data_IF_131198072817
#
_entry.id   IF_131198072817
#
_cell.length_a   1.000
_cell.length_b   1.000
_cell.length_c   1.000
_cell.angle_alpha   90.00
_cell.angle_beta   90.00
_cell.angle_gamma   90.00
#
_symmetry.space_group_name_H-M   'P 1'
#
loop_
_entity.id
_entity.type
_entity.pdbx_description
1 polymer ?
#
# COMPACT_ATOMS: atom_id res chain seq x y z
N UNK A 1 7.04 24.14 2.74
CA UNK A 1 6.23 25.19 4.34
C UNK A 1 5.00 25.55 3.65
N UNK A 2 4.63 25.92 2.34
CA UNK A 2 3.88 26.67 1.46
C UNK A 2 3.18 25.80 1.54
N UNK A 3 3.29 24.82 0.86
CA UNK A 3 1.76 23.39 0.50
C UNK A 3 1.44 23.32 1.88
N UNK A 4 1.94 23.53 3.02
CA UNK A 4 1.71 22.54 4.30
C UNK A 4 0.65 23.95 4.60
N UNK A 5 0.80 24.78 4.40
CA UNK A 5 0.30 26.01 4.78
C UNK A 5 -1.33 26.28 3.96
N UNK A 6 -1.25 26.09 2.44
CA UNK A 6 -1.75 26.19 1.89
C UNK A 6 -3.40 24.89 2.11
N UNK A 7 -2.66 23.72 1.56
CA UNK A 7 -3.39 22.29 2.77
C UNK A 7 -3.93 22.73 4.00
N UNK A 8 -3.41 23.16 4.79
CA UNK A 8 -4.18 23.11 6.35
C UNK A 8 -5.68 24.46 5.80
N UNK A 9 -5.37 25.42 5.12
CA UNK A 9 -6.66 26.30 4.52
C UNK A 9 -7.70 25.46 4.28
N UNK A 10 -7.51 24.21 3.62
CA UNK A 10 -8.78 23.48 2.73
C UNK A 10 -9.94 23.27 3.66
N UNK A 11 -10.82 23.36 3.55
CA UNK A 11 -12.25 22.53 4.36
C UNK A 11 -12.06 21.07 4.28
N UNK A 12 -11.90 20.38 5.06
CA UNK A 12 -12.13 19.28 5.33
C UNK A 12 -13.30 18.63 4.65
N UNK A 13 -14.04 19.16 3.86
CA UNK A 13 -15.31 18.69 3.57
C UNK A 13 -14.70 18.11 1.98
N UNK A 14 -14.51 19.11 1.06
CA UNK A 14 -13.38 18.60 0.22
C UNK A 14 -12.68 17.22 0.22
N UNK A 15 -11.86 16.94 1.41
CA UNK A 15 -11.19 16.03 1.60
C UNK A 15 -12.59 14.45 1.06
N UNK A 16 -13.11 14.92 1.31
CA UNK A 16 -14.70 13.77 1.73
C UNK A 16 -14.80 13.52 0.03
N UNK A 17 -15.23 14.21 -0.64
CA UNK A 17 -14.93 13.57 -1.88
C UNK A 17 -13.86 12.88 -2.89
N UNK A 18 -12.41 13.76 -2.34
CA UNK A 18 -11.36 12.93 -2.94
C UNK A 18 -11.28 11.48 -2.53
N UNK A 19 -11.54 11.59 -1.32
CA UNK A 19 -11.78 10.03 -0.74
C UNK A 19 -12.46 8.91 -1.02
N UNK A 20 -13.68 9.24 -1.44
CA UNK A 20 -14.78 8.32 -2.47
C UNK A 20 -14.19 8.29 -3.84
N UNK A 21 -13.93 9.25 -4.26
CA UNK A 21 -13.94 9.38 -6.17
C UNK A 21 -12.16 8.64 -6.18
N UNK A 22 -11.62 9.39 -5.34
CA UNK A 22 -10.20 8.90 -5.50
C UNK A 22 -9.60 7.33 -5.48
N UNK A 23 -10.33 6.62 -4.76
CA UNK A 23 -10.33 5.14 -4.16
C UNK A 23 -10.19 4.56 -5.68
N UNK A 24 -11.18 4.76 -6.29
CA UNK A 24 -11.14 4.19 -7.81
C UNK A 24 -10.67 3.98 -9.05
N UNK A 25 -10.11 5.70 -8.82
CA UNK A 25 -9.06 6.17 -9.66
C UNK A 25 -7.84 5.69 -9.61
N UNK A 26 -7.45 5.63 -8.19
CA UNK A 26 -6.43 4.78 -7.56
C UNK A 26 -5.88 3.44 -8.01
N UNK A 27 -6.91 2.85 -7.93
CA UNK A 27 -6.89 1.50 -8.37
C UNK A 27 -7.05 0.60 -10.02
N UNK A 28 -7.60 1.89 -10.62
CA UNK A 28 -7.45 2.04 -12.13
C UNK A 28 -6.22 2.17 -12.35
N UNK A 29 -5.37 3.45 -11.93
CA UNK A 29 -3.87 3.78 -12.06
C UNK A 29 -2.95 2.80 -11.50
N UNK A 30 -3.03 1.84 -10.64
CA UNK A 30 -2.76 0.85 -10.01
C UNK A 30 -2.76 -0.16 -10.74
N UNK A 31 -4.10 -0.73 -11.10
CA UNK A 31 -3.78 -2.04 -12.33
C UNK A 31 -3.27 -1.36 -13.82
N UNK A 32 -3.42 -0.53 -14.38
CA UNK A 32 -2.59 -0.31 -15.34
C UNK A 32 -1.26 0.22 -14.82
N UNK A 33 -0.63 0.03 -13.78
CA UNK A 33 0.77 0.22 -13.70
C UNK A 33 1.51 -1.00 -13.61
N UNK A 34 0.46 -2.24 -12.77
CA UNK A 34 1.00 -3.23 -12.92
C UNK A 34 1.05 -3.93 -14.28
N UNK A 35 0.09 -3.78 -15.52
CA UNK A 35 0.27 -4.00 -16.65
C UNK A 35 1.45 -3.50 -17.66
N UNK A 36 1.47 -2.22 -17.39
CA UNK A 36 2.10 -1.46 -18.38
C UNK A 36 3.04 -0.61 -17.78
N UNK A 37 3.09 -0.46 -16.46
CA UNK A 37 3.93 0.46 -15.68
C UNK A 37 5.77 0.53 -16.37
N UNK A 38 6.34 1.59 -16.41
CA UNK A 38 8.18 1.45 -16.80
C UNK A 38 8.88 0.90 -15.96
N UNK A 39 9.83 0.34 -15.93
CA UNK A 39 10.71 0.22 -15.22
C UNK A 39 11.75 1.42 -15.54
N UNK A 40 12.25 2.09 -14.04
CA UNK A 40 13.45 3.42 -14.10
C UNK A 40 14.32 2.84 -13.37
N UNK A 41 15.73 3.29 -14.60
CA UNK A 41 16.62 3.34 -13.13
C UNK A 41 17.02 1.63 -13.15
N UNK A 42 16.74 0.76 -14.27
CA UNK A 42 17.02 -0.91 -13.77
C UNK A 42 16.50 -1.76 -12.78
N UNK A 43 15.12 -0.34 -12.07
CA UNK A 43 14.98 -1.75 -11.30
C UNK A 43 13.71 -2.64 -11.74
N UNK A 44 13.83 -3.72 -11.48
CA UNK A 44 12.46 -4.88 -11.85
C UNK A 44 11.33 -4.72 -11.51
N UNK A 45 10.68 -3.61 -11.34
CA UNK A 45 9.54 -3.27 -10.89
C UNK A 45 8.85 -2.41 -11.88
N UNK A 46 7.75 -2.53 -12.40
CA UNK A 46 6.55 -1.14 -13.46
C UNK A 46 6.12 -0.81 -12.10
N UNK A 47 6.56 0.52 -11.49
CA UNK A 47 6.18 1.29 -10.29
C UNK A 47 5.44 2.67 -10.91
N UNK A 48 5.88 3.35 -12.13
CA UNK A 48 6.06 4.58 -12.52
C UNK A 48 5.29 4.53 -13.72
N UNK A 49 4.70 5.68 -13.73
CA UNK A 49 3.85 5.98 -15.05
C UNK A 49 4.53 7.29 -15.42
N UNK A 50 4.76 7.60 -16.66
CA UNK A 50 5.94 8.59 -17.45
C UNK A 50 4.73 8.98 -17.80
N UNK A 51 4.00 10.63 -18.00
CA UNK A 51 3.39 11.50 -18.10
C UNK A 51 3.54 11.58 -19.89
N UNK A 52 3.03 11.20 -20.95
CA UNK A 52 3.24 11.57 -22.18
C UNK A 52 3.42 13.40 -22.51
N UNK A 53 4.37 14.07 -23.04
CA UNK A 53 4.56 15.41 -23.30
C UNK A 53 5.48 16.43 -21.96
N UNK A 54 5.35 16.01 -20.54
CA UNK A 54 5.87 16.53 -20.07
C UNK A 54 7.07 15.47 -19.51
N UNK A 55 7.74 14.41 -19.65
CA UNK A 55 8.38 14.17 -19.07
C UNK A 55 8.73 13.85 -17.64
N UNK A 56 7.56 14.19 -16.95
CA UNK A 56 7.43 13.52 -15.27
C UNK A 56 7.13 11.82 -15.48
N UNK A 57 7.42 11.39 -14.06
CA UNK A 57 7.12 10.20 -13.64
C UNK A 57 6.65 10.32 -12.72
N UNK A 58 5.50 9.75 -12.04
CA UNK A 58 5.21 9.63 -10.92
C UNK A 58 4.77 8.38 -10.04
N UNK A 59 5.30 7.88 -9.12
CA UNK A 59 4.69 6.71 -8.78
C UNK A 59 3.44 6.67 -8.16
N UNK A 60 3.09 5.97 -8.66
CA UNK A 60 0.86 5.08 -8.52
C UNK A 60 0.89 5.28 -6.89
N UNK A 61 1.62 4.15 -6.69
CA UNK A 61 1.96 3.85 -4.90
C UNK A 61 1.48 4.76 -4.14
N UNK A 62 2.64 5.99 -4.20
CA UNK A 62 2.40 7.50 -3.42
C UNK A 62 1.33 7.80 -3.14
N UNK A 63 1.05 8.11 -4.30
CA UNK A 63 -0.76 8.74 -4.68
C UNK A 63 -1.82 7.61 -4.05
N UNK A 64 -1.52 6.59 -3.82
CA UNK A 64 -2.52 5.79 -3.69
C UNK A 64 -2.89 5.61 -1.74
N UNK A 65 -1.36 5.71 -1.51
CA UNK A 65 -1.23 6.06 0.26
C UNK A 65 -1.78 7.37 0.53
N UNK A 66 -1.50 8.54 0.01
CA UNK A 66 -2.40 9.60 -0.03
C UNK A 66 -3.67 9.90 0.22
N UNK A 67 -4.65 8.93 -0.80
CA UNK A 67 -5.60 9.10 -1.02
C UNK A 67 -6.42 8.25 -0.12
N UNK A 68 -5.82 6.80 0.28
CA UNK A 68 -5.87 5.72 1.27
C UNK A 68 -5.80 6.36 2.71
N UNK A 69 -5.03 7.61 3.25
CA UNK A 69 -4.93 7.93 4.14
C UNK A 69 -6.11 8.36 4.74
N UNK A 70 -6.06 9.58 3.51
CA UNK A 70 -7.66 10.31 3.68
C UNK A 70 -8.72 9.78 3.88
N UNK A 71 -8.91 8.29 3.11
CA UNK A 71 -10.16 7.79 3.25
C UNK A 71 -10.22 7.02 4.62
N UNK A 72 -9.05 6.55 5.08
CA UNK A 72 -8.98 6.18 6.83
C UNK A 72 -9.11 6.96 7.58
N UNK A 73 -8.70 8.10 7.22
CA UNK A 73 -8.81 9.22 8.57
C UNK A 73 -10.25 9.70 8.51
N UNK A 74 -11.18 9.85 7.51
CA UNK A 74 -12.49 10.07 7.14
C UNK A 74 -13.10 8.57 7.73
N UNK A 75 -13.46 7.28 7.51
CA UNK A 75 -13.53 6.51 8.31
C UNK A 75 -13.81 7.06 9.71
N UNK A 76 -12.62 6.82 10.57
CA UNK A 76 -12.04 7.06 11.71
C UNK A 76 -13.06 8.56 12.14
N UNK A 77 -12.82 9.52 11.33
CA UNK A 77 -14.02 10.50 11.94
C UNK A 77 -15.09 10.31 11.98
N UNK A 78 -16.05 9.85 10.96
CA UNK A 78 -17.45 8.92 10.83
C UNK A 78 -18.18 8.29 12.15
N UNK A 79 -17.25 7.26 12.15
CA UNK A 79 -17.58 6.26 13.28
C UNK A 79 -17.01 6.75 14.63
N UNK A 80 -16.72 8.11 14.98
CA UNK A 80 -16.03 8.72 16.51
C UNK A 80 -16.73 8.24 17.11
N UNK A 81 -18.09 8.76 17.29
CA UNK A 81 -19.39 8.50 18.24
C UNK A 81 -20.39 7.27 18.16
N UNK A 82 -20.18 6.08 17.34
CA UNK A 82 -20.86 5.00 16.83
C UNK A 82 -20.17 4.12 17.20
N UNK A 83 -20.51 2.73 17.81
CA UNK A 83 -19.88 1.48 18.29
C UNK A 83 -19.61 0.74 16.61
N UNK A 84 -17.91 0.74 16.60
CA UNK A 84 -17.31 -0.08 15.61
C UNK A 84 -18.02 -1.57 15.71
N UNK A 85 -18.99 -1.89 14.91
CA UNK A 85 -18.83 -3.54 14.77
C UNK A 85 -17.26 -4.21 13.51
N UNK A 86 -17.25 -5.03 14.23
CA UNK A 86 -16.00 -5.71 13.40
C UNK A 86 -16.83 -6.18 11.67
N UNK A 87 -17.56 -6.81 11.37
CA UNK A 87 -18.02 -7.31 10.45
C UNK A 87 -18.48 -5.64 9.49
N UNK A 88 -18.91 -4.57 10.18
CA UNK A 88 -19.04 -3.27 9.68
C UNK A 88 -17.46 -2.62 8.73
N UNK A 89 -16.85 -2.58 9.73
CA UNK A 89 -15.61 -1.81 9.65
C UNK A 89 -14.97 -2.90 8.99
N UNK A 90 -14.70 -4.58 8.75
CA UNK A 90 -13.97 -5.44 7.35
C UNK A 90 -14.60 -4.71 6.39
N UNK A 91 -15.95 -4.55 5.84
CA UNK A 91 -16.34 -4.15 4.56
C UNK A 91 -16.10 -2.60 4.11
N UNK A 92 -15.86 -1.77 5.03
CA UNK A 92 -16.16 0.02 5.09
C UNK A 92 -14.70 -0.07 5.29
N UNK A 93 -13.90 -0.44 5.84
CA UNK A 93 -12.62 0.21 6.09
C UNK A 93 -11.28 -0.46 5.43
N UNK A 94 -11.81 -2.11 5.84
CA UNK A 94 -10.28 -3.03 5.63
C UNK A 94 -10.45 -3.42 3.95
N UNK A 95 -11.27 -3.89 3.73
CA UNK A 95 -11.76 -4.12 2.64
C UNK A 95 -11.16 -2.85 1.10
N UNK A 96 -10.85 -1.74 1.39
CA UNK A 96 -10.58 -0.74 0.48
C UNK A 96 -9.07 -0.91 0.53
N UNK A 97 -8.41 -1.17 2.05
CA UNK A 97 -7.25 -1.27 2.16
C UNK A 97 -6.37 -2.41 1.49
N UNK A 98 -7.12 -3.00 2.19
CA UNK A 98 -6.31 -4.87 1.17
C UNK A 98 -6.46 -4.94 0.05
N UNK A 99 -7.65 -4.38 -0.46
CA UNK A 99 -7.28 -4.23 -2.19
C UNK A 99 -6.14 -3.10 -2.72
N UNK A 100 -6.01 -1.57 -2.33
CA UNK A 100 -4.83 -1.37 -2.46
C UNK A 100 -3.74 -2.07 -2.54
N UNK A 101 -3.76 -2.34 -0.72
CA UNK A 101 -2.10 -3.13 -1.05
C UNK A 101 -1.91 -3.84 -1.51
N UNK A 102 -2.91 -4.91 -1.92
CA UNK A 102 -2.70 -6.15 -2.96
C UNK A 102 -2.45 -5.81 -4.50
N UNK A 103 -2.91 -4.60 -4.77
CA UNK A 103 -2.44 -4.13 -5.78
C UNK A 103 -0.82 -3.36 -5.59
N UNK A 104 -0.61 -3.54 -4.90
CA UNK A 104 0.77 -2.55 -4.35
C UNK A 104 1.61 -3.52 -3.97
N UNK A 105 1.52 -4.85 -3.27
CA UNK A 105 2.03 -5.99 -2.99
C UNK A 105 3.18 -6.13 -4.36
N UNK A 106 2.85 -6.78 -5.55
CA UNK A 106 3.65 -7.57 -6.29
C UNK A 106 4.92 -6.48 -7.03
N UNK A 107 4.40 -4.82 -6.85
CA UNK A 107 5.41 -4.10 -7.61
C UNK A 107 6.76 -3.83 -6.14
N UNK A 108 6.03 -3.49 -4.70
CA UNK A 108 6.76 -3.26 -4.01
C UNK A 108 6.29 -3.60 -2.50
N UNK A 109 7.28 -4.37 -2.05
CA UNK A 109 6.50 -4.81 -0.66
C UNK A 109 7.39 -4.23 0.30
N UNK A 110 8.34 -3.73 0.80
CA UNK A 110 8.41 -2.60 1.52
C UNK A 110 7.29 -1.47 1.81
N UNK A 111 6.91 -0.91 0.83
CA UNK A 111 6.07 0.17 0.16
C UNK A 111 4.62 -0.26 0.72
N UNK A 112 4.28 -1.39 0.78
CA UNK A 112 3.14 -2.36 1.27
C UNK A 112 2.97 -2.01 2.59
N UNK A 113 4.45 -2.97 2.86
CA UNK A 113 4.31 -2.58 4.74
C UNK A 113 4.65 -1.56 5.42
N UNK A 114 5.11 -0.49 4.78
CA UNK A 114 5.24 1.12 5.33
C UNK A 114 3.80 1.39 5.26
N UNK A 115 2.76 1.41 3.81
CA UNK A 115 1.75 2.08 4.02
C UNK A 115 0.77 0.82 4.89
N UNK A 116 0.99 -0.24 5.19
CA UNK A 116 -0.29 -0.90 6.11
C UNK A 116 0.39 -0.82 7.61
N UNK A 117 1.62 -0.41 7.90
CA UNK A 117 1.79 0.04 9.32
C UNK A 117 1.36 1.33 9.51
N UNK A 118 1.52 2.43 8.82
CA UNK A 118 1.22 3.72 8.71
C UNK A 118 -0.71 3.46 8.75
N UNK A 119 -1.24 2.65 8.05
CA UNK A 119 -2.91 2.72 8.60
C UNK A 119 -3.26 1.88 10.10
N UNK A 120 -2.39 1.11 9.99
CA UNK A 120 -2.28 0.25 11.43
C UNK A 120 -2.01 1.87 12.42
N UNK A 121 -1.47 2.61 12.78
CA UNK A 121 -0.76 3.60 13.18
C UNK A 121 -2.17 4.53 13.36
N UNK A 122 -2.57 4.90 12.24
CA UNK A 122 -3.75 5.99 12.12
C UNK A 122 -4.81 4.95 12.12
N UNK A 123 -5.11 3.84 12.58
CA UNK A 123 -6.47 3.64 13.53
C UNK A 123 -6.30 3.04 14.94
N UNK A 124 -5.18 2.68 15.27
CA UNK A 124 -4.90 3.15 16.85
C UNK A 124 -4.98 4.17 17.44
N UNK A 125 -4.53 6.22 16.63
CA UNK A 125 -4.61 6.82 17.14
C UNK A 125 -5.78 7.20 16.91
N UNK A 126 -7.15 6.55 16.16
CA UNK A 126 -8.32 6.83 15.87
C UNK A 126 -9.53 6.19 16.67
N UNK A 127 -8.71 5.72 17.97
CA UNK A 127 -9.30 4.65 19.04
C UNK A 127 -10.24 3.44 18.40
N UNK A 128 -9.59 3.00 17.19
CA UNK A 128 -10.76 1.75 17.10
C UNK A 128 -9.92 0.54 17.82
N UNK A 129 -11.19 -0.55 18.27
CA UNK A 129 -10.92 -1.67 18.86
C UNK A 129 -9.75 -2.45 18.88
N UNK A 130 -8.98 -2.56 19.82
CA UNK A 130 -7.73 -2.91 19.79
C UNK A 130 -7.96 -4.63 19.55
N UNK A 131 -8.92 -5.19 19.70
CA UNK A 131 -9.20 -6.76 19.37
C UNK A 131 -9.09 -7.03 18.30
N UNK A 132 -9.51 -5.66 17.15
CA UNK A 132 -9.89 -6.46 15.78
C UNK A 132 -9.02 -5.83 14.97
N UNK A 133 -8.16 -4.93 15.54
CA UNK A 133 -6.38 -4.38 15.14
C UNK A 133 -5.38 -5.53 15.49
N UNK A 134 -5.71 -6.59 16.11
CA UNK A 134 -4.73 -7.23 16.22
C UNK A 134 -5.30 -8.76 15.14
N UNK A 135 -6.12 -8.93 15.34
CA UNK A 135 -7.66 -9.83 14.48
C UNK A 135 -6.88 -9.51 12.91
N UNK A 136 -7.08 -7.89 12.50
CA UNK A 136 -6.24 -7.77 11.45
C UNK A 136 -4.84 -7.70 10.81
N UNK A 137 -4.24 -7.60 11.93
CA UNK A 137 -2.90 -7.95 12.33
C UNK A 137 -2.43 -9.27 11.64
N UNK A 138 -2.97 -10.02 12.52
CA UNK A 138 -2.84 -11.64 12.11
C UNK A 138 -3.58 -12.21 11.31
N UNK A 139 -4.52 -11.55 10.80
CA UNK A 139 -4.66 -12.08 9.13
C UNK A 139 -3.71 -12.07 7.95
N UNK A 140 -3.64 -10.33 8.25
CA UNK A 140 -2.29 -9.71 7.21
C UNK A 140 -1.57 -10.59 7.47
N UNK A 141 -0.53 -10.91 8.06
CA UNK A 141 0.77 -11.97 8.17
C UNK A 141 0.31 -13.34 8.16
N UNK A 142 -0.80 -13.93 8.10
CA UNK A 142 -1.21 -14.97 7.23
C UNK A 142 -1.21 -15.11 5.99
N UNK A 143 -2.01 -14.09 5.42
CA UNK A 143 -2.00 -13.76 3.81
C UNK A 143 -0.93 -13.60 3.25
N UNK A 144 0.30 -12.98 3.84
CA UNK A 144 1.45 -12.40 3.33
C UNK A 144 2.60 -13.80 3.77
N UNK A 145 2.30 -14.96 4.46
CA UNK A 145 2.62 -15.84 4.62
C UNK A 145 2.46 -16.86 3.40
N UNK A 146 1.16 -16.73 2.98
CA UNK A 146 0.60 -17.55 1.62
C UNK A 146 0.95 -16.43 0.88
N UNK A 147 0.86 -15.64 0.50
CA UNK A 147 1.29 -15.44 -0.88
C UNK A 147 3.43 -16.01 -0.82
N UNK A 148 3.87 -15.79 -0.05
CA UNK A 148 5.31 -15.84 -0.52
C UNK A 148 5.58 -17.32 -0.41
N UNK A 149 4.51 -18.59 -0.17
CA UNK A 149 4.77 -19.98 -0.22
C UNK A 149 3.85 -19.96 -1.83
N UNK A 150 2.88 -19.57 -2.30
CA UNK A 150 2.56 -19.48 -3.51
C UNK A 150 3.43 -19.16 -4.46
N UNK A 151 3.52 -17.76 -4.26
CA UNK A 151 5.12 -17.11 -5.08
C UNK A 151 6.40 -18.24 -5.44
N UNK A 152 6.49 -18.75 -4.27
CA UNK A 152 7.95 -19.90 -4.28
C UNK A 152 7.45 -20.89 -5.35
N UNK A 153 6.41 -21.27 -5.69
CA UNK A 153 5.52 -22.15 -6.55
C UNK A 153 5.46 -21.92 -7.95
N UNK A 154 5.35 -20.72 -7.88
CA UNK A 154 4.87 -20.12 -9.39
C UNK A 154 5.97 -18.48 -9.52
N UNK A 155 7.54 -19.13 -9.72
CA UNK A 155 8.18 -17.71 -10.09
C UNK A 155 7.72 -17.00 -11.36
N UNK A 156 7.67 -17.97 -12.17
CA UNK A 156 7.40 -17.17 -13.76
C UNK A 156 6.42 -15.64 -13.73
N UNK A 157 5.76 -16.37 -12.48
CA UNK A 157 4.18 -14.67 -12.89
C UNK A 157 4.59 -14.22 -12.45
N UNK A 158 3.83 -12.98 -13.20
CA UNK A 158 4.06 -11.58 -13.13
C UNK A 158 3.85 -10.93 -11.65
N UNK A 159 3.05 -11.63 -11.09
CA UNK A 159 2.86 -11.13 -9.61
C UNK A 159 3.55 -11.90 -8.35
N UNK A 160 4.73 -12.61 -8.77
CA UNK A 160 5.35 -13.53 -7.75
C UNK A 160 6.67 -13.44 -7.93
N UNK A 161 7.02 -12.41 -8.91
CA UNK A 161 8.50 -12.13 -9.80
C UNK A 161 9.26 -11.32 -8.63
N UNK A 162 8.76 -10.98 -7.83
CA UNK A 162 9.44 -10.60 -6.79
C UNK A 162 9.93 -11.12 -5.80
N UNK A 163 9.51 -12.17 -5.13
CA UNK A 163 9.06 -13.13 -4.41
C UNK A 163 10.46 -13.79 -4.33
N UNK A 164 11.19 -14.49 -5.06
CA UNK A 164 12.27 -14.72 -5.12
C UNK A 164 13.39 -13.49 -4.45
N UNK A 165 13.11 -12.57 -5.00
CA UNK A 165 14.39 -11.61 -4.64
C UNK A 165 14.14 -10.94 -3.23
N UNK A 166 12.90 -11.10 -2.39
CA UNK A 166 12.79 -10.83 -1.04
C UNK A 166 12.83 -12.01 -0.03
N UNK A 167 12.94 -13.19 -0.34
CA UNK A 167 14.08 -14.29 -0.04
C UNK A 167 14.97 -14.63 0.31
N UNK A 168 16.01 -13.96 -0.98
CA UNK A 168 17.36 -14.29 -1.23
C UNK A 168 17.75 -12.84 -0.24
N UNK A 169 17.35 -11.56 -0.20
CA UNK A 169 17.72 -10.75 0.41
C UNK A 169 17.42 -11.03 2.43
N UNK A 170 16.54 -11.75 2.39
CA UNK A 170 16.51 -11.86 4.11
C UNK A 170 17.46 -13.04 4.13
N UNK A 171 17.79 -14.40 3.29
CA UNK A 171 18.37 -15.09 3.10
C UNK A 171 20.16 -14.88 3.77
N UNK A 172 20.54 -13.60 2.62
CA UNK A 172 21.73 -13.56 2.65
C UNK A 172 21.61 -12.05 4.00
N UNK A 173 20.48 -11.75 4.02
CA UNK A 173 21.14 -10.63 5.71
C UNK A 173 21.15 -11.97 6.92
N UNK A 174 20.47 -12.96 6.86
CA UNK A 174 20.66 -13.83 7.34
C UNK A 174 21.72 -15.01 7.66
N UNK A 175 22.20 -15.42 7.09
CA UNK A 175 22.97 -15.77 6.98
C UNK A 175 24.78 -15.18 6.92
N UNK A 176 24.76 -14.18 7.09
CA UNK A 176 25.95 -13.18 7.53
C UNK A 176 27.07 -12.96 5.88
N UNK A 177 26.32 -13.76 4.98
CA UNK A 177 27.39 -13.45 3.51
C UNK A 177 26.93 -11.94 3.17
N UNK A 178 28.07 -11.50 2.75
CA UNK A 178 28.00 -10.30 2.21
C UNK A 178 27.81 -10.46 0.59
N UNK A 179 26.95 -10.20 0.07
CA UNK A 179 26.65 -10.17 -1.30
C UNK A 179 27.50 -9.69 -2.22
N UNK A 180 28.47 -10.86 -2.91
CA UNK A 180 29.10 -10.93 -3.92
C UNK A 180 28.88 -9.30 -5.11
N UNK A 181 27.26 -9.15 -4.85
CA UNK A 181 26.98 -8.31 -6.35
C UNK A 181 26.50 -6.85 -5.75
N UNK A 182 27.15 -6.49 -4.95
CA UNK A 182 27.18 -5.03 -3.87
C UNK A 182 28.52 -3.82 -4.65
N UNK A 183 29.64 -4.77 -5.51
CA UNK A 183 30.47 -4.05 -6.09
C UNK A 183 30.85 -4.54 -7.72
N UNK A 184 29.55 -4.26 -8.07
CA UNK A 184 29.42 -4.16 -9.93
C UNK A 184 28.48 -3.21 -10.74
#
# INVERSE_FOLDING_TARGET
ILIIYWVHNIPYHYFRAISKAGLPVVWILLAYTLIKGTVIAGANASRWIQIPFVGLSFQTSTLAAIVLFIFVARYLSKTRETPITFKSSLWELWTPVFITLMFILPGNFSTTALIFSMVIMLTFIGRYPLKYLFFIIGSGLVFLTFFILIGKQFPESRFFSRVGTWTSRYEDFTSNKPGEDDYQ
#
